data_IF_711372061351
#
_entry.id   IF_711372061351
#
_cell.length_a   1.000
_cell.length_b   1.000
_cell.length_c   1.000
_cell.angle_alpha   90.00
_cell.angle_beta   90.00
_cell.angle_gamma   90.00
#
_symmetry.space_group_name_H-M   'P 1'
#
loop_
_entity.id
_entity.type
_entity.pdbx_description
1 polymer ?
#
# COMPACT_ATOMS: atom_id res chain seq x y z
N UNK A 1 -14.63 28.56 -49.56
CA UNK A 1 -15.38 27.71 -48.91
C UNK A 1 -14.83 27.12 -47.54
N UNK A 2 -14.84 28.18 -46.62
CA UNK A 2 -13.71 27.88 -45.25
C UNK A 2 -15.42 26.69 -44.72
N UNK A 3 -15.16 25.30 -44.46
CA UNK A 3 -15.99 24.73 -43.55
C UNK A 3 -15.75 24.75 -42.22
N UNK A 4 -16.28 25.43 -41.30
CA UNK A 4 -16.65 25.58 -39.82
C UNK A 4 -17.07 24.37 -39.64
N UNK A 5 -16.10 23.30 -39.16
CA UNK A 5 -16.71 21.93 -38.45
C UNK A 5 -16.19 21.85 -36.83
N UNK A 6 -17.13 22.94 -36.17
CA UNK A 6 -17.38 23.46 -34.75
C UNK A 6 -18.63 22.40 -34.41
N UNK A 7 -18.17 21.08 -34.47
CA UNK A 7 -19.53 20.06 -33.92
C UNK A 7 -19.46 20.75 -32.47
N UNK A 8 -20.35 20.90 -31.74
CA UNK A 8 -20.54 21.31 -30.55
C UNK A 8 -20.41 20.14 -29.52
N UNK A 9 -19.37 20.21 -28.43
CA UNK A 9 -18.82 19.25 -27.81
C UNK A 9 -19.47 18.57 -26.95
N UNK A 10 -20.12 17.16 -27.35
CA UNK A 10 -21.39 17.08 -26.19
C UNK A 10 -21.19 16.75 -24.92
N UNK A 11 -22.34 17.83 -24.39
CA UNK A 11 -22.26 17.41 -22.39
C UNK A 11 -22.05 16.46 -22.54
N UNK A 12 -21.13 15.96 -21.57
CA UNK A 12 -20.96 14.69 -20.84
C UNK A 12 -22.03 14.62 -19.62
N UNK A 13 -22.89 13.46 -19.56
CA UNK A 13 -23.57 13.01 -17.94
C UNK A 13 -22.51 13.74 -17.07
N UNK A 14 -22.59 14.10 -15.45
CA UNK A 14 -22.60 14.23 -14.61
C UNK A 14 -21.28 12.85 -14.01
N UNK A 15 -22.16 11.98 -14.22
CA UNK A 15 -21.33 10.92 -13.12
C UNK A 15 -20.06 10.71 -14.12
N UNK A 16 -19.99 10.60 -15.51
CA UNK A 16 -19.09 10.82 -16.30
C UNK A 16 -17.90 11.62 -16.45
N UNK A 17 -18.57 12.82 -16.03
CA UNK A 17 -17.30 13.99 -15.95
C UNK A 17 -17.24 13.65 -14.90
N UNK A 18 -17.23 12.72 -13.59
CA UNK A 18 -16.67 13.21 -12.36
C UNK A 18 -15.95 12.22 -12.39
N UNK A 19 -16.03 10.70 -13.05
CA UNK A 19 -14.97 9.80 -13.44
C UNK A 19 -13.76 10.16 -14.08
N UNK A 20 -14.05 11.23 -15.23
CA UNK A 20 -13.23 11.58 -15.91
C UNK A 20 -11.78 12.54 -14.77
N UNK A 21 -12.83 13.48 -13.88
CA UNK A 21 -11.99 14.38 -13.14
C UNK A 21 -11.09 13.21 -12.13
N UNK A 22 -11.44 12.22 -11.27
CA UNK A 22 -11.34 11.14 -10.58
C UNK A 22 -9.90 10.37 -11.31
N UNK A 23 -10.06 9.73 -13.04
CA UNK A 23 -8.88 8.93 -13.50
C UNK A 23 -8.11 9.96 -13.72
N UNK A 24 -8.27 11.73 -13.69
CA UNK A 24 -6.88 12.38 -14.51
C UNK A 24 -6.53 13.19 -12.82
N UNK A 25 -7.02 12.46 -11.81
CA UNK A 25 -6.16 13.36 -10.86
C UNK A 25 -5.48 11.94 -10.12
N UNK A 26 -6.02 10.54 -10.69
CA UNK A 26 -5.11 9.58 -10.30
C UNK A 26 -3.74 9.62 -10.66
N UNK A 27 -3.77 10.24 -12.60
CA UNK A 27 -2.55 10.54 -13.46
C UNK A 27 -1.89 11.25 -12.68
N UNK A 28 -2.50 12.37 -12.37
CA UNK A 28 -1.81 14.10 -12.17
C UNK A 28 -1.17 13.64 -10.49
N UNK A 29 -1.69 12.93 -9.79
CA UNK A 29 -0.79 12.61 -8.56
C UNK A 29 -0.33 11.32 -8.46
N UNK A 30 0.00 10.90 -9.65
CA UNK A 30 0.88 9.55 -9.67
C UNK A 30 2.18 10.13 -10.49
N UNK A 31 2.21 11.51 -11.11
CA UNK A 31 3.30 11.83 -11.57
C UNK A 31 3.66 13.58 -11.28
N UNK A 32 2.98 13.91 -10.17
CA UNK A 32 3.55 15.45 -9.57
C UNK A 32 3.34 15.25 -7.68
N UNK A 33 2.84 14.34 -7.34
CA UNK A 33 2.49 14.21 -6.00
C UNK A 33 1.01 14.99 -5.99
N UNK A 34 0.80 14.58 -4.72
CA UNK A 34 -0.26 15.06 -3.53
C UNK A 34 -0.36 16.27 -3.45
N UNK A 35 0.76 17.28 -3.11
CA UNK A 35 0.74 18.66 -3.22
C UNK A 35 0.68 19.37 -4.64
N UNK A 36 0.09 18.56 -6.00
CA UNK A 36 0.05 19.40 -6.93
C UNK A 36 -1.46 20.03 -6.76
N UNK A 37 -1.34 21.56 -7.40
CA UNK A 37 -2.70 22.52 -7.30
C UNK A 37 -3.72 21.83 -7.98
N UNK A 38 -4.96 21.91 -7.62
CA UNK A 38 -6.41 21.21 -8.47
C UNK A 38 -6.57 22.36 -9.81
N UNK A 39 -5.81 23.67 -9.53
CA UNK A 39 -6.11 24.76 -10.78
C UNK A 39 -4.71 23.88 -11.94
N UNK A 40 -3.70 23.61 -11.43
CA UNK A 40 -3.38 22.53 -12.66
C UNK A 40 -3.88 21.36 -13.10
N UNK A 41 -4.24 20.40 -12.09
CA UNK A 41 -5.11 19.70 -12.35
C UNK A 41 -6.41 20.00 -13.12
N UNK A 42 -6.96 21.13 -12.99
CA UNK A 42 -8.06 21.28 -14.04
C UNK A 42 -7.51 21.75 -15.38
N UNK A 43 -6.63 22.42 -15.30
CA UNK A 43 -6.02 22.71 -16.93
C UNK A 43 -5.42 21.68 -17.49
N UNK A 44 -4.74 20.16 -16.66
CA UNK A 44 -4.24 19.52 -17.62
C UNK A 44 -5.64 18.33 -18.34
N UNK A 45 -6.53 18.80 -17.56
CA UNK A 45 -7.94 18.11 -17.54
C UNK A 45 -8.54 18.71 -18.75
N UNK A 46 -8.67 20.02 -19.47
CA UNK A 46 -8.93 20.93 -20.27
C UNK A 46 -10.27 21.57 -19.78
N UNK A 47 -10.63 21.45 -18.42
CA UNK A 47 -11.42 22.04 -17.72
C UNK A 47 -11.29 23.12 -16.77
N UNK A 48 -13.07 23.70 -16.87
CA UNK A 48 -12.25 25.06 -15.90
C UNK A 48 -12.31 24.42 -14.57
N UNK A 49 -11.69 25.98 -13.66
CA UNK A 49 -11.67 25.56 -11.91
C UNK A 49 -12.80 25.74 -11.44
N UNK A 50 -13.78 26.23 -11.80
CA UNK A 50 -15.34 26.25 -11.00
C UNK A 50 -15.88 25.02 -11.33
N UNK A 51 -15.71 24.43 -12.67
CA UNK A 51 -16.29 22.98 -13.08
C UNK A 51 -15.25 21.91 -11.86
N UNK A 52 -14.16 22.19 -11.61
CA UNK A 52 -13.70 21.03 -10.76
C UNK A 52 -14.24 21.34 -9.21
N UNK A 53 -14.06 22.65 -9.00
CA UNK A 53 -14.79 22.89 -7.39
C UNK A 53 -16.23 22.52 -7.54
N UNK A 54 -16.86 22.73 -8.67
CA UNK A 54 -18.33 21.90 -8.62
C UNK A 54 -18.48 20.91 -8.48
N UNK A 55 -17.53 19.32 -8.65
CA UNK A 55 -17.31 18.17 -8.30
C UNK A 55 -16.97 17.68 -7.25
N UNK A 56 -15.60 18.51 -7.26
CA UNK A 56 -14.98 18.27 -5.33
C UNK A 56 -14.33 20.00 -4.92
N UNK A 57 -15.45 19.97 -3.92
CA UNK A 57 -15.49 21.25 -3.21
C UNK A 57 -14.17 21.70 -2.28
N UNK A 58 -13.45 20.86 -1.91
CA UNK A 58 -12.10 20.30 -1.36
C UNK A 58 -11.22 19.72 -1.76
N UNK A 59 -9.69 20.26 -2.65
CA UNK A 59 -8.69 19.22 -2.27
C UNK A 59 -8.79 17.83 -1.74
N UNK A 60 -8.73 18.02 -0.74
CA UNK A 60 -9.08 17.15 0.79
C UNK A 60 -10.63 15.90 0.01
N UNK A 61 -11.53 16.15 -0.45
CA UNK A 61 -12.51 15.75 -0.99
C UNK A 61 -12.05 14.80 -2.26
N UNK A 62 -11.43 14.90 -3.07
CA UNK A 62 -10.88 15.13 -4.70
C UNK A 62 -10.37 13.65 -4.11
N UNK A 63 -9.09 13.98 -2.79
CA UNK A 63 -8.53 12.87 -2.44
C UNK A 63 -8.89 11.53 -1.75
N UNK A 64 -9.84 11.61 -1.14
CA UNK A 64 -10.95 10.80 -0.01
C UNK A 64 -11.18 9.99 -1.64
N UNK A 65 -12.23 10.56 -2.80
CA UNK A 65 -12.79 9.93 -4.08
C UNK A 65 -11.46 8.80 -4.83
N UNK A 66 -10.04 9.55 -4.95
CA UNK A 66 -8.69 8.51 -5.32
C UNK A 66 -8.40 8.01 -4.52
N UNK A 67 -8.78 7.64 -2.96
CA UNK A 67 -8.34 6.53 -2.22
C UNK A 67 -9.14 5.69 -2.48
N UNK A 68 -10.56 5.78 -2.48
CA UNK A 68 -12.39 4.71 -2.70
C UNK A 68 -11.78 3.91 -4.10
N UNK A 69 -11.86 5.11 -4.96
CA UNK A 69 -11.64 4.27 -6.31
C UNK A 69 -10.16 3.49 -6.91
N UNK A 70 -8.72 4.23 -5.93
CA UNK A 70 -7.51 3.14 -6.51
C UNK A 70 -7.33 2.73 -5.10
N UNK A 71 -7.48 2.26 -4.09
CA UNK A 71 -7.10 1.71 -3.26
C UNK A 71 -8.12 1.10 -2.58
N UNK A 72 -9.25 1.40 -2.35
CA UNK A 72 -10.82 0.77 -1.12
C UNK A 72 -11.12 -0.23 -2.11
N UNK A 73 -11.63 0.13 -3.62
CA UNK A 73 -12.50 -0.52 -4.56
C UNK A 73 -11.38 -1.80 -4.89
N UNK A 74 -9.87 -2.12 -5.19
CA UNK A 74 -9.04 -2.91 -5.36
C UNK A 74 -9.03 -3.89 -3.90
N UNK A 75 -9.10 -4.02 -2.97
CA UNK A 75 -9.45 -4.76 -2.00
C UNK A 75 -10.47 -6.21 -2.70
N UNK A 76 -10.00 -7.21 -3.05
CA UNK A 76 -10.93 -8.68 -3.47
C UNK A 76 -11.27 -9.19 -1.86
N UNK A 77 -12.48 -9.54 -2.09
CA UNK A 77 -13.21 -9.96 -0.62
C UNK A 77 -12.28 -11.94 -0.89
N UNK A 78 -12.57 -12.19 -1.84
CA UNK A 78 -11.96 -13.46 -2.47
C UNK A 78 -10.61 -13.74 -1.87
N UNK A 79 -9.59 -12.77 -1.44
CA UNK A 79 -8.19 -12.85 -1.04
C UNK A 79 -8.26 -13.37 0.20
N UNK A 80 -9.45 -12.87 1.62
CA UNK A 80 -10.07 -13.00 2.71
C UNK A 80 -10.26 -14.86 2.91
N UNK A 81 -11.24 -15.09 1.68
CA UNK A 81 -11.69 -16.45 1.48
C UNK A 81 -10.38 -17.09 1.20
N UNK A 82 -9.49 -17.01 -0.03
CA UNK A 82 -8.28 -17.60 0.07
C UNK A 82 -7.57 -18.22 1.40
N UNK A 83 -7.09 -16.71 2.24
CA UNK A 83 -6.70 -17.18 3.65
C UNK A 83 -7.06 -17.71 4.37
N UNK A 84 -8.59 -17.74 4.30
CA UNK A 84 -9.25 -18.28 5.24
C UNK A 84 -9.40 -20.09 5.05
N UNK A 85 -9.35 -20.24 3.68
CA UNK A 85 -9.24 -21.71 3.36
C UNK A 85 -8.58 -22.88 3.73
N UNK A 86 -9.18 -24.09 4.57
CA UNK A 86 -8.65 -24.95 5.26
C UNK A 86 -8.53 -26.44 4.85
N UNK A 87 -8.32 -26.29 3.19
CA UNK A 87 -8.26 -26.90 2.41
C UNK A 87 -6.70 -27.11 2.06
N UNK A 88 -6.05 -25.42 1.47
CA UNK A 88 -4.76 -24.65 1.40
C UNK A 88 -4.06 -25.08 2.21
N UNK A 89 -2.48 -25.83 2.18
CA UNK A 89 -1.37 -25.48 2.92
C UNK A 89 -1.03 -23.60 2.96
N UNK A 90 -0.54 -23.31 4.25
CA UNK A 90 -0.18 -21.50 4.69
C UNK A 90 0.90 -21.41 3.16
N UNK A 91 1.69 -22.02 2.99
CA UNK A 91 2.38 -21.68 2.08
C UNK A 91 1.34 -21.17 0.60
N UNK A 92 0.90 -21.91 0.18
CA UNK A 92 -0.05 -22.12 -1.26
C UNK A 92 -1.29 -20.97 -1.12
N UNK A 93 -1.49 -20.44 0.69
CA UNK A 93 -2.50 -19.42 0.42
C UNK A 93 -1.50 -17.64 0.31
N UNK A 94 -0.50 -18.22 1.09
CA UNK A 94 0.17 -16.62 1.32
C UNK A 94 0.62 -16.55 -0.56
N UNK A 95 1.59 -17.22 -1.30
CA UNK A 95 1.29 -17.29 -2.94
C UNK A 95 0.45 -17.09 -3.64
N UNK A 96 -0.75 -17.71 -3.68
CA UNK A 96 -1.73 -17.09 -4.43
C UNK A 96 -2.22 -15.89 -3.89
N UNK A 97 -2.26 -15.30 -2.50
CA UNK A 97 -2.93 -13.97 -2.50
C UNK A 97 -1.84 -13.52 -2.59
N UNK A 98 -0.29 -13.47 -2.82
CA UNK A 98 0.38 -12.26 -3.14
C UNK A 98 1.00 -12.19 -4.67
N UNK A 99 0.60 -13.08 -5.53
CA UNK A 99 0.51 -13.25 -6.63
C UNK A 99 -0.70 -12.53 -6.72
N UNK A 100 -1.92 -12.38 -6.89
CA UNK A 100 -3.24 -11.74 -7.23
C UNK A 100 -2.76 -10.23 -7.00
N UNK A 101 -2.58 -10.54 -5.67
CA UNK A 101 -1.84 -9.14 -4.87
C UNK A 101 -1.27 -8.04 -5.25
N UNK A 102 0.03 -8.46 -6.19
CA UNK A 102 0.79 -7.68 -6.68
C UNK A 102 0.41 -7.43 -8.11
N UNK A 103 -0.45 -8.49 -8.97
CA UNK A 103 -1.35 -8.37 -10.36
C UNK A 103 -2.14 -6.78 -9.78
N UNK A 104 -2.75 -6.70 -8.89
CA UNK A 104 -4.02 -5.60 -8.75
C UNK A 104 -3.35 -4.17 -8.34
N UNK A 105 -2.29 -5.06 -7.23
CA UNK A 105 -2.28 -3.62 -6.29
C UNK A 105 -1.02 -3.03 -7.18
N UNK A 106 0.38 -3.92 -7.47
CA UNK A 106 1.34 -3.21 -7.65
C UNK A 106 1.44 -2.42 -9.24
N UNK A 107 0.47 -1.95 -9.32
CA UNK A 107 0.23 -0.81 -10.85
C UNK A 107 0.60 0.51 -10.76
N UNK A 108 1.73 0.87 -12.11
CA UNK A 108 2.08 2.58 -11.71
C UNK A 108 1.53 3.18 -10.92
N UNK A 109 0.09 3.94 -11.36
CA UNK A 109 -0.34 4.62 -10.54
C UNK A 109 -0.72 4.48 -9.02
N UNK A 110 -1.31 3.36 -8.69
CA UNK A 110 -1.19 2.62 -7.65
C UNK A 110 0.20 2.88 -6.49
N UNK A 111 0.70 2.82 -6.89
CA UNK A 111 2.59 2.74 -6.24
C UNK A 111 2.84 3.99 -6.32
N UNK A 112 3.51 4.89 -7.08
CA UNK A 112 3.21 5.91 -7.53
C UNK A 112 2.79 7.11 -6.30
N UNK A 113 0.96 6.91 -6.44
CA UNK A 113 0.37 7.79 -5.41
C UNK A 113 0.59 7.32 -3.91
N UNK A 114 0.32 6.24 -3.54
CA UNK A 114 0.70 5.31 -2.44
C UNK A 114 2.26 6.03 -1.50
N UNK A 115 3.20 5.95 -2.88
CA UNK A 115 4.53 6.24 -1.76
C UNK A 115 4.23 8.35 -1.62
N UNK A 116 3.64 8.81 -2.61
CA UNK A 116 4.12 10.27 -2.65
C UNK A 116 2.67 10.80 -1.41
N UNK A 117 2.07 10.00 -1.16
CA UNK A 117 1.00 9.96 -0.34
C UNK A 117 2.12 10.05 1.36
N UNK A 118 2.92 8.97 1.24
CA UNK A 118 3.66 8.63 2.69
C UNK A 118 4.58 9.92 2.80
N UNK A 119 5.03 10.42 1.92
CA UNK A 119 6.11 11.89 2.29
C UNK A 119 5.11 13.10 2.07
N UNK A 120 4.23 13.31 2.23
CA UNK A 120 3.23 14.34 2.19
C UNK A 120 2.01 14.10 3.46
N UNK A 121 1.03 14.13 3.24
CA UNK A 121 -0.18 13.94 4.84
C UNK A 121 -0.41 12.44 5.30
N UNK A 122 0.31 11.92 4.27
CA UNK A 122 -0.25 10.48 4.81
C UNK A 122 -1.58 9.88 5.02
N UNK A 123 -2.35 10.63 4.49
CA UNK A 123 -4.41 10.29 4.42
C UNK A 123 -3.76 8.88 3.57
N UNK A 124 -3.77 9.02 2.40
CA UNK A 124 -3.85 7.60 1.72
C UNK A 124 -2.83 6.34 2.49
N UNK A 125 -2.16 6.46 2.80
CA UNK A 125 -0.94 5.15 3.75
C UNK A 125 -1.68 4.57 4.82
N UNK A 126 -2.11 6.15 5.57
CA UNK A 126 -2.74 5.75 7.22
C UNK A 126 -3.79 4.59 6.99
N UNK A 127 -4.53 5.20 5.99
CA UNK A 127 -6.10 4.36 5.79
C UNK A 127 -5.90 3.14 4.90
N UNK A 128 -4.76 2.65 4.02
CA UNK A 128 -4.40 1.57 3.07
C UNK A 128 -3.84 0.45 4.59
N UNK A 129 -2.63 1.29 5.68
CA UNK A 129 -2.08 0.55 6.58
C UNK A 129 -3.16 0.22 7.72
N UNK A 130 -4.40 0.98 8.05
CA UNK A 130 -5.53 0.35 8.43
C UNK A 130 -6.50 -0.30 7.76
N UNK A 131 -6.73 -0.58 6.76
CA UNK A 131 -7.26 -2.13 6.19
C UNK A 131 -6.81 -2.82 6.08
N UNK A 132 -5.03 -2.99 5.75
CA UNK A 132 -3.96 -4.34 5.90
C UNK A 132 -4.17 -4.68 7.58
N UNK A 133 -4.23 -3.89 8.84
CA UNK A 133 -4.55 -4.10 9.97
C UNK A 133 -5.75 -5.03 10.37
N UNK A 134 -6.74 -4.71 9.65
CA UNK A 134 -8.25 -5.06 9.58
C UNK A 134 -8.39 -6.45 8.59
N UNK A 135 -7.91 -6.36 7.72
CA UNK A 135 -8.18 -7.56 6.54
C UNK A 135 -7.17 -8.83 6.44
N UNK A 136 -5.64 -8.14 6.59
CA UNK A 136 -5.04 -9.02 5.80
C UNK A 136 -4.18 -9.37 7.26
N UNK A 137 -3.37 -8.82 7.86
CA UNK A 137 -2.61 -8.92 9.44
C UNK A 137 -3.38 -10.34 10.41
N UNK A 138 -4.04 -9.60 10.80
CA UNK A 138 -4.96 -11.22 11.69
C UNK A 138 -5.07 -12.51 11.54
N UNK A 139 -5.51 -12.27 10.03
CA UNK A 139 -5.68 -13.48 9.37
C UNK A 139 -4.31 -14.75 9.30
N UNK A 140 -3.33 -13.66 8.64
CA UNK A 140 -1.68 -14.12 8.43
C UNK A 140 -1.41 -14.66 9.80
N UNK A 141 -1.65 -13.75 10.66
CA UNK A 141 -0.39 -14.21 11.92
C UNK A 141 -1.39 -15.55 12.20
N UNK A 142 -2.82 -15.59 12.36
CA UNK A 142 -3.56 -16.95 13.04
C UNK A 142 -3.45 -17.76 11.87
N UNK A 143 -2.84 -18.01 11.01
CA UNK A 143 -2.49 -19.21 10.08
C UNK A 143 -0.80 -19.27 10.15
N UNK A 144 -0.65 -18.34 10.03
CA UNK A 144 1.10 -18.84 10.33
C UNK A 144 1.27 -19.30 11.97
N UNK A 145 0.45 -19.03 12.81
CA UNK A 145 0.72 -20.00 14.40
C UNK A 145 -0.21 -21.36 13.88
N UNK A 146 -0.84 -21.28 13.26
CA UNK A 146 -1.12 -22.47 13.18
C UNK A 146 -0.29 -23.78 12.21
N UNK A 147 0.09 -23.10 11.43
CA UNK A 147 1.24 -23.60 10.54
C UNK A 147 2.32 -24.16 11.08
N UNK A 148 3.09 -23.39 12.58
CA UNK A 148 3.90 -23.76 13.55
C UNK A 148 3.36 -24.17 14.56
N UNK A 149 2.38 -25.25 14.86
CA UNK A 149 1.62 -26.20 16.20
C UNK A 149 1.51 -24.89 16.88
N UNK A 150 1.18 -23.88 16.58
CA UNK A 150 0.77 -22.83 17.52
C UNK A 150 -0.57 -22.59 17.93
N UNK A 151 -0.94 -22.17 19.35
CA UNK A 151 -2.32 -21.51 19.25
C UNK A 151 -3.13 -19.81 18.23
N UNK A 152 -3.97 -20.05 17.60
CA UNK A 152 -4.29 -19.36 16.73
C UNK A 152 -4.97 -18.26 17.77
N UNK A 153 -4.92 -17.99 18.75
CA UNK A 153 -5.80 -17.39 19.97
C UNK A 153 -4.76 -16.40 20.06
N UNK A 154 -5.16 -15.07 20.51
CA UNK A 154 -4.16 -13.70 20.92
C UNK A 154 -4.26 -13.06 19.89
N UNK A 155 -4.29 -11.27 20.35
CA UNK A 155 -3.78 -10.63 19.60
C UNK A 155 -2.10 -10.69 18.80
N UNK A 156 -1.94 -10.42 17.70
CA UNK A 156 -0.51 -10.12 17.02
C UNK A 156 0.41 -9.88 18.18
N UNK A 157 1.84 -10.10 17.88
CA UNK A 157 2.52 -9.54 18.64
C UNK A 157 3.67 -8.76 17.92
N UNK A 158 3.88 -7.71 18.31
CA UNK A 158 4.50 -6.44 17.40
C UNK A 158 5.79 -7.52 16.47
N UNK A 159 6.25 -8.64 17.35
CA UNK A 159 7.23 -9.19 16.19
C UNK A 159 6.71 -10.04 15.47
N UNK A 160 5.73 -10.18 15.44
CA UNK A 160 4.76 -11.27 14.12
C UNK A 160 4.45 -10.52 13.06
N UNK A 161 4.07 -8.93 13.75
CA UNK A 161 3.58 -8.26 12.44
C UNK A 161 4.90 -7.41 12.09
N UNK A 162 5.78 -7.22 12.27
CA UNK A 162 7.45 -6.81 11.46
C UNK A 162 7.32 -7.51 10.88
N UNK A 163 7.50 -9.32 11.22
CA UNK A 163 7.82 -9.57 10.56
C UNK A 163 7.42 -9.95 8.97
N UNK A 164 6.21 -10.08 9.31
CA UNK A 164 4.87 -10.26 8.58
C UNK A 164 5.25 -8.82 7.21
N UNK A 165 5.06 -7.68 7.96
CA UNK A 165 5.74 -6.40 7.42
C UNK A 165 6.80 -6.20 6.25
N UNK A 166 7.69 -6.98 7.06
CA UNK A 166 9.28 -7.05 5.84
C UNK A 166 8.70 -8.59 5.13
N UNK A 167 7.85 -9.28 5.06
CA UNK A 167 7.16 -10.18 3.93
C UNK A 167 6.08 -9.18 2.47
N UNK A 168 5.73 -8.34 3.54
CA UNK A 168 4.28 -7.17 2.72
C UNK A 168 5.44 -6.24 1.97
N UNK A 169 6.36 -5.76 2.82
CA UNK A 169 6.99 -4.58 2.37
C UNK A 169 8.23 -5.02 1.19
N UNK A 170 9.00 -6.13 1.07
CA UNK A 170 9.57 -7.04 0.21
C UNK A 170 8.73 -7.22 -1.14
N UNK A 171 7.53 -7.41 -1.08
CA UNK A 171 6.31 -7.53 -2.16
C UNK A 171 6.14 -6.25 -2.61
N UNK A 172 5.68 -5.59 -2.05
CA UNK A 172 5.53 -3.89 -2.31
C UNK A 172 6.76 -3.48 -2.92
N UNK A 173 7.96 -3.93 -2.34
CA UNK A 173 9.21 -2.52 -2.98
C UNK A 173 9.95 -3.39 -4.28
N UNK A 174 9.16 -4.49 -5.23
CA UNK A 174 9.10 -4.82 -6.49
C UNK A 174 8.58 -3.83 -7.03
N UNK A 175 7.15 -3.18 -6.50
CA UNK A 175 6.45 -2.35 -7.40
C UNK A 175 7.09 -1.17 -7.31
N UNK A 176 7.80 -0.75 -6.25
CA UNK A 176 8.84 0.70 -5.85
C UNK A 176 9.75 0.55 -6.82
N UNK A 177 10.59 -0.44 -7.13
CA UNK A 177 11.72 -0.71 -8.02
C UNK A 177 11.49 -0.34 -9.14
N UNK A 178 10.44 -0.82 -10.14
CA UNK A 178 9.75 -0.64 -11.24
C UNK A 178 9.63 0.55 -11.40
N UNK A 179 8.38 1.39 -10.99
CA UNK A 179 7.21 2.31 -11.15
C UNK A 179 7.76 4.11 -10.67
N UNK A 180 9.12 3.94 -9.35
CA UNK A 180 9.43 5.11 -8.87
C UNK A 180 11.04 4.93 -9.52
N UNK A 181 11.75 4.20 -9.61
CA UNK A 181 13.72 4.07 -9.58
C UNK A 181 13.40 3.74 -10.97
N UNK A 182 12.78 2.85 -11.88
CA UNK A 182 12.80 2.42 -13.01
C UNK A 182 13.38 1.45 -13.22
N UNK A 183 13.88 0.49 -12.16
CA UNK A 183 14.63 -0.73 -12.21
C UNK A 183 13.67 -2.02 -11.48
N UNK A 184 13.02 -2.22 -12.89
CA UNK A 184 12.91 -3.48 -13.05
C UNK A 184 14.11 -4.67 -13.49
N UNK A 185 13.83 -5.60 -12.35
CA UNK A 185 14.65 -6.89 -12.73
C UNK A 185 13.87 -7.71 -13.38
N UNK A 186 12.55 -7.76 -13.35
CA UNK A 186 11.76 -8.42 -14.07
C UNK A 186 11.40 -7.68 -15.55
N UNK A 187 11.64 -8.62 -16.66
CA UNK A 187 11.28 -8.64 -17.69
C UNK A 187 9.94 -9.49 -17.84
N UNK A 188 9.26 -8.36 -17.09
CA UNK A 188 7.61 -9.07 -16.95
C UNK A 188 7.09 -8.89 -18.45
N UNK A 189 6.64 -10.15 -18.48
CA UNK A 189 5.70 -10.26 -19.85
C UNK A 189 4.58 -9.49 -19.63
N UNK A 190 4.55 -8.53 -20.89
CA UNK A 190 3.16 -7.65 -20.58
C UNK A 190 2.51 -8.66 -21.51
N UNK A 191 1.28 -9.14 -20.57
CA UNK A 191 0.39 -10.19 -21.16
C UNK A 191 -1.37 -8.84 -20.96
N UNK A 192 -1.46 -8.72 -22.41
CA UNK A 192 -2.45 -7.63 -22.55
C UNK A 192 -2.79 -6.42 -21.79
N UNK A 193 -1.25 -5.67 -21.83
CA UNK A 193 -0.71 -4.34 -21.63
C UNK A 193 -0.44 -4.67 -20.29
N UNK A 194 -0.53 -5.80 -19.31
CA UNK A 194 -0.30 -5.15 -17.70
C UNK A 194 0.95 -5.72 -17.45
N UNK A 195 1.51 -5.51 -16.68
CA UNK A 195 2.97 -6.21 -16.14
C UNK A 195 2.62 -7.23 -15.26
N UNK A 196 3.16 -7.95 -15.25
CA UNK A 196 3.06 -9.51 -14.12
C UNK A 196 4.42 -9.32 -13.44
N UNK A 197 4.07 -9.50 -12.15
CA UNK A 197 5.13 -10.01 -11.61
C UNK A 197 5.69 -11.19 -11.56
N UNK A 198 6.84 -11.76 -11.74
CA UNK A 198 7.29 -13.31 -11.59
C UNK A 198 6.85 -14.01 -10.26
N UNK A 199 5.95 -15.14 -10.67
CA UNK A 199 5.44 -15.75 -9.42
C UNK A 199 6.63 -16.73 -8.37
N UNK A 200 7.64 -17.36 -9.27
CA UNK A 200 9.06 -17.74 -8.18
C UNK A 200 9.35 -16.26 -7.75
N UNK A 201 9.35 -15.10 -7.73
CA UNK A 201 10.18 -14.04 -6.52
C UNK A 201 8.71 -13.73 -5.77
N UNK A 202 7.88 -13.85 -5.80
CA UNK A 202 7.21 -13.81 -4.71
C UNK A 202 6.90 -15.25 -3.61
N UNK A 203 7.06 -16.69 -4.29
CA UNK A 203 7.22 -17.37 -3.72
C UNK A 203 8.33 -17.84 -2.54
N UNK A 204 9.39 -17.21 -3.35
CA UNK A 204 10.85 -17.39 -2.63
C UNK A 204 10.54 -16.19 -1.86
N UNK A 205 9.93 -15.20 -1.87
CA UNK A 205 10.21 -14.02 -0.32
C UNK A 205 8.54 -14.95 0.58
N UNK A 206 7.67 -15.68 -0.22
CA UNK A 206 6.95 -16.36 0.74
C UNK A 206 7.96 -17.23 1.54
N UNK A 207 8.59 -17.93 1.01
CA UNK A 207 9.81 -18.93 1.73
C UNK A 207 10.26 -18.68 2.77
N UNK A 208 11.00 -16.87 2.54
CA UNK A 208 11.78 -16.38 3.35
C UNK A 208 11.23 -16.10 4.54
N UNK A 209 9.86 -15.71 4.27
CA UNK A 209 8.85 -15.49 5.56
C UNK A 209 8.80 -16.54 6.09
N UNK A 210 8.35 -18.15 5.75
CA UNK A 210 7.97 -18.99 6.41
C UNK A 210 9.01 -19.65 7.26
N UNK A 211 10.74 -19.49 6.87
CA UNK A 211 11.73 -19.69 7.42
C UNK A 211 11.71 -19.07 8.55
N UNK A 212 11.79 -17.47 8.29
CA UNK A 212 12.11 -16.61 9.81
C UNK A 212 10.87 -17.06 10.80
N UNK A 213 9.58 -17.45 10.36
CA UNK A 213 8.19 -17.55 10.91
C UNK A 213 8.36 -18.47 12.38
N UNK A 214 9.15 -19.88 11.34
CA UNK A 214 9.03 -21.13 12.03
C UNK A 214 10.56 -20.38 13.21
N UNK A 215 11.29 -20.26 12.87
CA UNK A 215 12.47 -19.93 14.08
C UNK A 215 12.22 -19.09 14.65
N UNK A 216 10.91 -17.75 14.49
CA UNK A 216 10.87 -16.77 16.04
C UNK A 216 9.84 -17.67 16.66
N UNK A 217 9.05 -18.47 16.69
CA UNK A 217 7.73 -19.43 16.96
C UNK A 217 8.71 -20.19 18.26
N UNK A 218 9.48 -21.00 17.59
CA UNK A 218 10.20 -21.88 18.16
C UNK A 218 11.30 -21.85 18.97
N UNK A 219 11.85 -20.53 18.85
CA UNK A 219 13.17 -19.66 19.78
C UNK A 219 12.34 -19.11 21.06
N UNK A 220 13.16 -19.68 22.08
CA UNK A 220 13.14 -18.59 23.30
C UNK A 220 13.54 -17.71 22.85
N UNK A 221 13.08 -16.69 23.67
CA UNK A 221 13.70 -14.88 23.13
C UNK A 221 15.15 -14.94 23.58
N UNK A 222 15.98 -15.05 23.02
CA UNK A 222 17.53 -14.50 22.16
C UNK A 222 17.88 -13.77 22.50
N UNK A 223 16.85 -12.56 22.02
CA UNK A 223 17.94 -10.94 21.66
C UNK A 223 17.58 -10.36 22.91
N UNK A 224 17.06 -10.42 24.41
CA UNK A 224 16.78 -9.34 24.96
C UNK A 224 17.89 -9.87 26.02
N UNK A 225 19.19 -9.92 25.59
CA UNK A 225 20.36 -10.07 27.06
C UNK A 225 21.43 -9.43 26.32
N UNK A 226 21.50 -8.93 25.15
CA UNK A 226 22.90 -8.38 24.20
C UNK A 226 23.10 -6.52 24.09
N UNK A 227 21.68 -5.57 24.89
CA UNK A 227 21.95 -4.36 25.29
C UNK A 227 23.61 -4.03 26.09
N UNK A 228 24.76 -3.35 25.19
CA UNK A 228 25.63 -3.30 26.32
C UNK A 228 25.40 -2.19 27.28
N UNK A 229 25.68 -2.69 28.26
CA UNK A 229 25.34 -1.43 29.56
C UNK A 229 26.20 -0.60 29.31
N UNK A 230 25.68 1.19 29.31
CA UNK A 230 25.62 1.95 29.15
C UNK A 230 27.37 2.07 30.34
N UNK A 231 28.52 2.22 30.21
CA UNK A 231 29.62 2.57 30.59
C UNK A 231 29.89 3.68 31.77
N UNK A 232 29.61 3.87 33.20
CA UNK A 232 29.48 4.87 33.98
C UNK A 232 30.83 5.97 33.76
N UNK A 233 30.34 6.62 33.09
CA UNK A 233 31.54 8.16 32.84
C UNK A 233 31.05 9.66 32.46
N UNK A 234 31.17 9.97 33.18
CA UNK A 234 30.98 11.44 32.87
C UNK A 234 29.64 12.37 32.65
N UNK A 235 29.19 12.87 33.97
CA UNK A 235 27.96 14.05 34.17
C UNK A 235 28.66 15.13 33.22
N UNK A 236 27.67 15.74 32.26
CA UNK A 236 27.05 16.79 31.83
C UNK A 236 25.80 16.80 31.59
N UNK A 237 25.69 18.04 32.38
CA UNK A 237 23.99 19.04 32.62
C UNK A 237 23.95 19.35 31.30
N UNK A 238 22.69 18.85 30.24
CA UNK A 238 21.91 19.41 29.41
C UNK A 238 20.54 19.24 29.46
N UNK A 239 20.48 20.76 29.41
CA UNK A 239 19.05 21.12 29.62
C UNK A 239 17.61 20.82 28.15
N UNK A 240 16.83 20.18 29.47
CA UNK A 240 15.81 19.44 28.89
C UNK A 240 15.24 19.96 27.47
N UNK A 241 14.96 19.41 26.65
CA UNK A 241 13.92 19.21 25.26
C UNK A 241 13.04 18.70 24.91
N UNK A 242 12.07 19.09 25.16
CA UNK A 242 10.66 18.30 24.77
C UNK A 242 11.22 17.16 23.98
N UNK A 243 10.91 16.61 23.98
CA UNK A 243 10.78 14.80 23.06
C UNK A 243 9.49 14.92 23.07
N UNK A 244 9.23 15.40 21.23
CA UNK A 244 7.75 14.86 21.09
C UNK A 244 7.96 13.06 20.99
N UNK A 245 6.95 12.65 21.98
CA UNK A 245 6.56 10.84 21.70
C UNK A 245 5.83 10.70 20.63
N UNK A 246 6.47 10.05 19.79
CA UNK A 246 6.05 9.43 18.73
C UNK A 246 4.99 8.64 18.72
N UNK A 247 4.13 8.54 18.95
CA UNK A 247 2.61 7.71 19.44
C UNK A 247 3.17 6.18 18.92
N UNK A 248 2.93 5.04 19.16
CA UNK A 248 3.06 3.91 18.68
C UNK A 248 1.51 3.35 17.60
N UNK A 249 2.10 2.75 16.58
CA UNK A 249 0.58 2.45 15.87
C UNK A 249 0.08 1.82 16.35
N UNK A 250 -1.59 2.39 16.59
CA UNK A 250 -2.68 1.79 17.38
C UNK A 250 -3.65 1.49 16.78
N UNK A 251 -3.57 -0.25 16.26
CA UNK A 251 -4.68 -0.91 16.16
C UNK A 251 -5.64 -0.42 17.18
N UNK A 252 -6.47 0.02 16.95
CA UNK A 252 -7.57 -0.27 17.38
C UNK A 252 -8.35 -1.81 17.63
#
# INVERSE_FOLDING_TARGET
MIVDSSSPKKRLPPEQRERLIVDGAVRFFSEHGLQGQLRDLAKSLGITHTLMYHYFPTKQALIERVYTDLFASRWQPEWEALLDDKTLGFEAKLTGFYTEYAQVILQRDWVRVFVFSGSSDRYITDRYFALLGEKLFPRVVREGREHCGRSRRGKPTQRELELLMGLHGSIFYMGIRRWVYGHGLDEAETVDGNHRFDVTFIHDRVRGYLLALSDLVSGPDKISKGSPKPSAGSRARHTATQEQEVAPWHFH
#
